data_IF_202027427506
#
_entry.id   IF_202027427506
#
_cell.length_a   1.000
_cell.length_b   1.000
_cell.length_c   1.000
_cell.angle_alpha   90.00
_cell.angle_beta   90.00
_cell.angle_gamma   90.00
#
_symmetry.space_group_name_H-M   'P 1'
#
loop_
_entity.id
_entity.type
_entity.pdbx_description
1 polymer ?
#
# COMPACT_ATOMS: atom_id res chain seq x y z
N UNK A 1 13.08 -19.36 17.13
CA UNK A 1 14.47 -18.69 16.10
C UNK A 1 13.83 -19.25 14.67
N UNK A 2 13.04 -18.50 13.92
CA UNK A 2 12.35 -18.60 12.76
C UNK A 2 13.56 -19.47 11.66
N UNK A 3 13.35 -20.53 10.87
CA UNK A 3 14.14 -21.40 10.32
C UNK A 3 14.97 -20.22 9.33
N UNK A 4 16.35 -20.00 9.49
CA UNK A 4 17.32 -18.66 8.53
C UNK A 4 17.24 -19.38 6.77
N UNK A 5 15.90 -20.52 6.91
CA UNK A 5 16.19 -20.84 5.14
C UNK A 5 15.11 -19.85 4.26
N UNK A 6 14.56 -18.85 4.86
CA UNK A 6 13.77 -18.08 3.90
C UNK A 6 14.22 -16.51 4.02
N UNK A 7 15.70 -17.02 3.66
CA UNK A 7 16.30 -15.54 2.78
C UNK A 7 15.93 -15.69 1.85
N UNK A 8 15.24 -14.37 0.82
CA UNK A 8 14.68 -13.65 0.27
C UNK A 8 14.88 -14.44 -1.23
N UNK A 9 13.99 -15.11 -1.93
CA UNK A 9 14.24 -15.79 -3.14
C UNK A 9 14.79 -15.36 -4.10
N UNK A 10 14.99 -13.92 -4.05
CA UNK A 10 16.16 -13.10 -4.76
C UNK A 10 17.57 -13.11 -4.52
N UNK A 11 18.29 -13.57 -3.72
CA UNK A 11 19.22 -14.27 -2.96
C UNK A 11 19.84 -15.61 -3.40
N UNK A 12 18.85 -16.46 -4.26
CA UNK A 12 19.28 -17.83 -4.62
C UNK A 12 18.89 -17.41 -5.96
N UNK A 13 18.26 -16.77 -6.80
CA UNK A 13 17.97 -16.49 -7.95
C UNK A 13 19.86 -15.99 -8.60
N UNK A 14 19.90 -14.55 -7.90
CA UNK A 14 21.24 -14.18 -7.93
C UNK A 14 22.22 -14.68 -8.08
N UNK A 15 22.52 -15.71 -7.17
CA UNK A 15 23.75 -16.97 -6.84
C UNK A 15 23.09 -18.01 -7.87
N UNK A 16 22.45 -18.39 -7.98
CA UNK A 16 22.02 -19.61 -9.09
C UNK A 16 22.32 -18.87 -10.62
N UNK A 17 21.71 -17.73 -11.26
CA UNK A 17 22.33 -17.14 -12.21
C UNK A 17 24.10 -16.63 -12.56
N UNK A 18 24.48 -16.26 -11.09
CA UNK A 18 25.76 -16.29 -11.40
C UNK A 18 26.57 -17.59 -11.23
N UNK A 19 26.49 -18.55 -10.77
CA UNK A 19 26.96 -20.16 -10.95
C UNK A 19 26.64 -20.47 -12.73
N UNK A 20 25.23 -20.41 -13.00
CA UNK A 20 24.84 -20.92 -14.50
C UNK A 20 25.67 -19.66 -15.81
N UNK A 21 26.12 -18.77 -15.20
CA UNK A 21 26.88 -17.71 -15.89
C UNK A 21 28.42 -18.07 -15.96
N UNK A 22 28.85 -18.59 -14.82
CA UNK A 22 29.83 -18.61 -14.90
C UNK A 22 30.45 -20.52 -15.66
N UNK A 23 29.46 -21.04 -15.93
CA UNK A 23 29.30 -22.34 -17.06
C UNK A 23 29.13 -21.89 -18.12
N UNK A 24 28.94 -20.85 -18.18
CA UNK A 24 28.49 -21.11 -20.00
C UNK A 24 29.35 -19.63 -20.19
N UNK A 25 30.38 -19.06 -19.91
CA UNK A 25 31.38 -17.78 -19.95
C UNK A 25 30.36 -16.97 -20.11
N UNK A 26 29.15 -16.64 -19.45
CA UNK A 26 28.88 -15.44 -19.92
C UNK A 26 29.04 -14.15 -18.43
N UNK A 27 29.92 -14.22 -18.00
CA UNK A 27 30.36 -13.41 -16.23
C UNK A 27 30.20 -12.56 -17.14
N UNK A 28 30.64 -11.77 -17.82
CA UNK A 28 30.83 -10.30 -18.55
C UNK A 28 29.64 -9.89 -18.69
N UNK A 29 28.86 -10.17 -19.31
CA UNK A 29 26.95 -9.93 -19.60
C UNK A 29 26.66 -9.84 -18.26
N UNK A 30 27.16 -10.65 -17.30
CA UNK A 30 26.13 -10.54 -15.96
C UNK A 30 26.93 -9.51 -15.46
N UNK A 31 28.11 -8.58 -15.41
CA UNK A 31 28.67 -7.73 -14.74
C UNK A 31 28.34 -6.61 -15.28
N UNK A 32 28.28 -6.40 -16.87
CA UNK A 32 27.58 -5.13 -17.57
C UNK A 32 25.87 -5.24 -16.62
N UNK A 33 25.30 -6.13 -17.05
CA UNK A 33 23.89 -6.26 -16.73
C UNK A 33 23.50 -5.39 -15.57
N UNK A 34 24.75 -5.99 -14.58
CA UNK A 34 24.54 -5.76 -12.76
C UNK A 34 24.93 -4.00 -12.85
N UNK A 35 26.19 -3.43 -13.36
CA UNK A 35 26.09 -1.90 -13.61
C UNK A 35 24.97 -1.58 -14.11
N UNK A 36 24.27 -1.92 -15.28
CA UNK A 36 23.54 -1.04 -16.14
C UNK A 36 22.37 -1.07 -14.75
N UNK A 37 21.57 -2.37 -14.20
CA UNK A 37 20.81 -2.04 -13.30
C UNK A 37 20.92 -1.24 -11.85
N UNK A 38 22.30 -1.11 -11.66
CA UNK A 38 22.56 -0.07 -11.14
C UNK A 38 22.51 1.07 -11.29
N UNK A 39 22.22 1.31 -12.87
CA UNK A 39 22.26 3.00 -12.52
C UNK A 39 21.11 3.32 -13.11
N UNK A 40 20.29 2.46 -13.59
CA UNK A 40 18.64 2.59 -13.71
C UNK A 40 18.25 2.60 -12.46
N UNK A 41 18.78 2.03 -11.30
CA UNK A 41 18.16 2.03 -10.13
C UNK A 41 18.39 3.49 -9.45
N UNK A 42 19.80 4.25 -9.75
CA UNK A 42 20.12 5.43 -9.59
C UNK A 42 19.00 6.77 -10.23
N UNK A 43 18.76 6.09 -11.34
CA UNK A 43 17.90 7.43 -11.85
C UNK A 43 16.52 7.47 -11.93
N UNK A 44 15.77 5.80 -11.60
CA UNK A 44 14.37 6.06 -10.53
C UNK A 44 14.54 6.28 -9.72
N UNK A 45 15.46 5.98 -8.64
CA UNK A 45 15.42 6.79 -7.16
C UNK A 45 15.22 8.47 -7.50
N UNK A 46 15.75 8.71 -8.04
CA UNK A 46 16.07 10.40 -8.56
C UNK A 46 14.22 11.07 -9.46
N UNK A 47 13.96 10.74 -10.30
CA UNK A 47 12.56 10.73 -10.57
C UNK A 47 11.86 10.48 -9.80
N UNK A 48 11.41 9.36 -8.94
CA UNK A 48 11.08 8.89 -7.98
C UNK A 48 10.66 10.03 -6.86
N UNK A 49 12.14 10.39 -6.46
CA UNK A 49 12.01 11.86 -5.72
C UNK A 49 11.47 12.92 -6.11
N UNK A 50 11.53 13.36 -7.21
CA UNK A 50 11.17 14.39 -7.96
C UNK A 50 9.29 14.33 -7.95
N UNK A 51 9.22 12.73 -8.23
CA UNK A 51 7.49 13.14 -8.71
C UNK A 51 6.68 12.78 -7.02
N UNK A 52 7.39 12.48 -5.96
CA UNK A 52 7.18 12.21 -4.59
C UNK A 52 7.32 13.58 -4.09
N UNK A 53 8.28 14.15 -4.14
CA UNK A 53 7.96 15.44 -3.61
C UNK A 53 6.83 16.85 -4.04
N UNK A 54 6.97 16.76 -5.46
CA UNK A 54 5.61 17.16 -6.42
C UNK A 54 4.22 17.00 -5.16
N UNK A 55 4.20 15.66 -5.58
CA UNK A 55 3.21 15.14 -4.86
C UNK A 55 2.35 15.30 -3.60
N UNK A 56 3.62 15.17 -2.44
CA UNK A 56 3.59 15.85 -1.40
C UNK A 56 3.25 17.09 -1.18
N UNK A 57 4.09 17.96 -1.59
CA UNK A 57 3.90 19.45 -2.00
C UNK A 57 2.10 19.88 -2.21
N UNK A 58 1.51 19.07 -3.55
CA UNK A 58 0.31 19.39 -3.81
C UNK A 58 -0.28 18.57 -2.37
N UNK A 59 -0.14 17.48 -1.70
CA UNK A 59 -0.77 17.27 -0.87
C UNK A 59 -0.94 17.78 0.49
N UNK A 60 0.04 18.29 0.49
CA UNK A 60 0.02 19.48 1.73
C UNK A 60 -0.82 20.60 1.25
N UNK A 61 -1.06 21.04 0.00
CA UNK A 61 -1.77 22.38 -0.17
C UNK A 61 -3.20 21.84 -0.05
N UNK A 62 -3.47 20.52 -0.55
CA UNK A 62 -5.38 20.01 -0.31
C UNK A 62 -5.13 19.88 1.39
N UNK A 63 -4.45 19.60 2.40
CA UNK A 63 -4.70 19.87 3.88
C UNK A 63 -4.50 21.27 4.19
N UNK A 64 -3.61 21.95 4.07
CA UNK A 64 -3.59 23.41 4.33
C UNK A 64 -5.28 23.76 3.75
N UNK A 65 -5.54 23.89 2.43
CA UNK A 65 -7.14 24.06 2.16
C UNK A 65 -8.12 23.16 2.91
N UNK A 66 -8.19 22.17 3.92
CA UNK A 66 -9.35 22.08 4.56
C UNK A 66 -10.03 20.90 3.89
N UNK A 67 -9.35 20.42 2.84
CA UNK A 67 -10.11 19.61 1.83
C UNK A 67 -9.99 17.73 2.44
N UNK A 68 -8.95 18.10 3.27
CA UNK A 68 -8.72 16.12 3.70
C UNK A 68 -9.81 16.36 4.44
N UNK A 69 -9.90 17.82 5.71
CA UNK A 69 -10.79 17.30 6.75
C UNK A 69 -12.33 17.26 5.98
N UNK A 70 -12.68 17.68 4.79
CA UNK A 70 -13.76 17.63 4.33
C UNK A 70 -14.02 16.16 4.02
N UNK A 71 -13.14 15.61 3.31
CA UNK A 71 -12.97 14.23 3.02
C UNK A 71 -13.53 13.42 3.96
N UNK A 72 -12.63 13.87 5.23
CA UNK A 72 -12.36 12.71 6.61
C UNK A 72 -13.86 12.92 7.04
N UNK A 73 -15.08 13.87 6.59
CA UNK A 73 -16.38 14.34 7.61
C UNK A 73 -16.78 13.62 6.92
N UNK A 74 -17.02 13.31 5.44
CA UNK A 74 -17.46 12.57 4.63
C UNK A 74 -17.43 11.08 4.27
N UNK A 75 -16.17 10.64 4.68
CA UNK A 75 -15.73 9.12 5.00
C UNK A 75 -16.12 8.92 5.86
N UNK A 76 -16.68 9.24 6.95
CA UNK A 76 -16.46 8.56 8.61
C UNK A 76 -17.91 7.94 9.04
N UNK A 77 -18.60 8.66 8.00
CA UNK A 77 -20.23 7.20 8.64
C UNK A 77 -19.96 6.17 8.09
N UNK A 78 -19.15 5.97 6.70
CA UNK A 78 -18.99 4.71 5.61
C UNK A 78 -17.48 3.84 6.65
N UNK A 79 -16.90 4.57 7.40
CA UNK A 79 -15.87 3.97 8.27
C UNK A 79 -16.92 3.17 9.93
N UNK A 80 -17.35 3.98 10.30
CA UNK A 80 -18.12 3.76 10.78
C UNK A 80 -18.71 2.31 11.09
N UNK A 81 -19.60 1.87 9.69
CA UNK A 81 -20.32 0.97 9.46
C UNK A 81 -19.12 -0.10 8.82
N UNK A 82 -17.80 -0.07 8.77
CA UNK A 82 -17.13 -0.79 7.92
C UNK A 82 -16.29 -1.29 9.61
N UNK A 83 -16.16 -0.65 10.33
CA UNK A 83 -15.63 -0.86 12.00
C UNK A 83 -16.52 -0.45 12.70
N UNK A 84 -17.68 -2.07 13.07
CA UNK A 84 -18.56 -1.28 14.11
C UNK A 84 -17.63 -1.35 15.76
N UNK A 85 -16.93 -2.63 15.72
CA UNK A 85 -16.59 -2.76 16.99
C UNK A 85 -15.24 -1.82 17.59
N UNK A 86 -15.07 -0.13 16.81
CA UNK A 86 -13.85 0.49 16.86
C UNK A 86 -14.51 1.97 17.18
N UNK A 87 -14.98 2.16 19.01
CA UNK A 87 -15.87 3.52 19.54
C UNK A 87 -15.46 5.11 18.62
N UNK A 88 -16.67 5.83 18.34
CA UNK A 88 -16.55 6.73 17.51
C UNK A 88 -15.63 8.11 17.68
N UNK A 89 -15.19 7.98 19.00
CA UNK A 89 -14.66 8.99 19.39
C UNK A 89 -13.03 8.56 20.19
N UNK A 90 -12.69 7.33 19.45
CA UNK A 90 -11.91 6.20 19.93
C UNK A 90 -10.52 6.92 18.93
N UNK A 91 -8.99 6.80 19.08
CA UNK A 91 -7.47 7.58 18.16
C UNK A 91 -7.94 6.42 16.75
N UNK A 92 -8.40 5.62 17.29
CA UNK A 92 -8.30 4.10 16.16
C UNK A 92 -9.08 4.67 15.14
N UNK A 93 -10.12 5.09 15.25
CA UNK A 93 -11.32 5.39 13.88
C UNK A 93 -10.25 6.77 13.40
N UNK A 94 -9.81 7.48 13.67
CA UNK A 94 -9.46 8.59 13.48
C UNK A 94 -7.96 8.10 12.54
N UNK A 95 -7.04 7.35 13.26
CA UNK A 95 -5.73 6.96 12.42
C UNK A 95 -5.95 5.78 10.77
N UNK A 96 -7.67 5.25 11.07
CA UNK A 96 -8.14 4.60 10.06
C UNK A 96 -8.32 5.06 8.82
N UNK A 97 -9.24 6.56 9.93
CA UNK A 97 -9.59 7.67 8.39
C UNK A 97 -8.41 7.80 7.81
N UNK A 98 -7.51 8.44 8.68
CA UNK A 98 -6.76 8.83 7.99
C UNK A 98 -6.05 8.29 6.90
N UNK A 99 -5.57 6.93 7.38
CA UNK A 99 -4.91 6.10 6.42
C UNK A 99 -5.54 5.37 5.33
N UNK A 100 -6.88 5.43 5.47
CA UNK A 100 -7.47 5.21 4.08
C UNK A 100 -7.46 6.64 3.53
N UNK A 101 -7.72 8.07 3.90
CA UNK A 101 -7.84 8.76 2.50
C UNK A 101 -6.58 9.38 1.98
N UNK A 102 -5.54 8.59 2.76
CA UNK A 102 -4.12 8.71 2.42
C UNK A 102 -3.84 7.62 1.16
N UNK A 103 -4.06 6.70 1.22
CA UNK A 103 -4.36 5.52 0.63
C UNK A 103 -5.04 5.82 -0.81
N UNK A 104 -6.11 6.11 -0.54
CA UNK A 104 -7.45 7.25 -2.03
C UNK A 104 -6.54 8.00 -2.67
N UNK A 105 -6.10 9.03 -1.83
CA UNK A 105 -5.26 10.08 -2.65
C UNK A 105 -3.91 9.66 -3.12
N UNK A 106 -3.51 8.33 -2.95
CA UNK A 106 -2.31 7.92 -3.62
C UNK A 106 -1.21 8.41 -2.73
N UNK A 107 -1.35 8.86 -1.60
CA UNK A 107 0.00 9.22 -0.83
C UNK A 107 0.22 7.56 0.24
N UNK A 108 0.86 6.63 -0.41
CA UNK A 108 1.36 5.55 0.10
C UNK A 108 2.07 5.20 1.04
N UNK A 109 3.02 6.55 1.12
CA UNK A 109 4.09 6.63 2.01
C UNK A 109 3.81 7.31 3.21
N UNK A 110 3.01 8.54 3.08
CA UNK A 110 1.82 8.92 4.12
C UNK A 110 0.97 7.83 5.05
N UNK A 111 0.77 7.24 4.32
CA UNK A 111 -0.26 6.34 4.73
C UNK A 111 -0.11 5.41 5.75
N UNK A 112 1.08 4.99 5.61
CA UNK A 112 1.84 3.63 6.61
C UNK A 112 2.13 4.31 7.90
N UNK A 113 2.30 5.34 8.35
CA UNK A 113 2.38 5.59 9.73
C UNK A 113 0.96 5.56 10.38
N UNK A 114 0.42 5.97 9.79
CA UNK A 114 -0.86 6.65 9.77
C UNK A 114 -1.79 4.70 10.06
N UNK A 115 -1.38 3.99 8.89
CA UNK A 115 -1.80 2.51 9.47
C UNK A 115 -1.08 1.90 10.74
N UNK A 116 0.49 2.35 10.94
CA UNK A 116 0.88 1.46 11.75
C UNK A 116 0.07 1.56 13.20
N UNK A 117 -0.38 3.13 13.23
CA UNK A 117 -0.88 4.22 14.49
C UNK A 117 -2.36 3.54 14.56
N UNK A 118 -2.74 3.10 13.59
CA UNK A 118 -4.54 2.43 13.53
C UNK A 118 -4.46 0.90 13.90
N UNK A 119 -3.13 0.42 13.25
CA UNK A 119 -2.83 -1.44 13.99
C UNK A 119 -2.58 -1.48 16.08
N UNK A 120 -1.91 -0.43 15.91
CA UNK A 120 -1.66 0.13 17.31
C UNK A 120 -2.74 -0.35 18.54
N UNK A 121 -3.50 0.95 18.08
CA UNK A 121 -4.75 1.64 18.48
C UNK A 121 -5.65 0.32 18.54
N UNK A 122 -5.97 -0.73 17.27
CA UNK A 122 -6.69 -1.38 17.42
C UNK A 122 -6.62 -2.87 18.26
N UNK A 123 -4.89 -2.81 18.23
CA UNK A 123 -4.47 -3.92 18.93
C UNK A 123 -4.82 -3.48 20.62
N UNK A 124 -5.31 -2.23 20.98
CA UNK A 124 -4.97 -1.94 22.06
C UNK A 124 -6.72 -2.15 22.73
N UNK A 125 -7.32 -1.99 21.94
CA UNK A 125 -9.25 -2.32 22.07
C UNK A 125 -9.19 -4.14 21.73
N UNK A 126 -7.97 -4.73 21.51
CA UNK A 126 -8.45 -6.07 21.60
C UNK A 126 -8.11 -6.75 22.48
N UNK A 127 -9.31 -7.27 23.29
CA UNK A 127 -9.97 -8.58 24.37
C UNK A 127 -9.00 -9.07 24.50
N UNK A 128 -8.55 -9.75 23.42
CA UNK A 128 -7.55 -11.15 23.14
C UNK A 128 -6.69 -11.24 22.00
N UNK A 129 -5.12 -10.86 23.11
CA UNK A 129 -3.94 -11.03 22.50
C UNK A 129 -3.89 -11.98 22.02
N UNK A 130 -4.04 -12.55 21.73
CA UNK A 130 -3.99 -14.13 21.16
C UNK A 130 -4.26 -14.61 19.49
N UNK A 131 -5.24 -13.42 19.23
CA UNK A 131 -5.91 -13.27 17.83
C UNK A 131 -6.65 -12.13 17.39
N UNK A 132 -5.71 -11.68 15.91
CA UNK A 132 -6.42 -10.57 15.77
C UNK A 132 -8.18 -10.02 16.10
N UNK A 133 -8.65 -9.05 16.22
CA UNK A 133 -9.89 -8.87 15.54
C UNK A 133 -10.42 -8.64 14.12
N UNK A 134 -11.66 -8.54 14.58
CA UNK A 134 -12.44 -8.69 12.88
C UNK A 134 -12.45 -7.42 12.53
N UNK A 135 -12.09 -6.57 13.26
CA UNK A 135 -11.63 -5.20 13.02
C UNK A 135 -10.25 -4.55 12.50
N UNK A 136 -9.03 -5.13 13.24
CA UNK A 136 -7.91 -5.74 12.94
C UNK A 136 -7.87 -6.21 11.40
N UNK A 137 -8.46 -7.31 11.02
CA UNK A 137 -8.57 -8.23 9.99
C UNK A 137 -9.36 -7.25 8.84
N UNK A 138 -10.24 -6.35 8.59
CA UNK A 138 -10.96 -5.75 8.15
C UNK A 138 -9.80 -4.38 7.69
N UNK A 139 -9.53 -3.96 8.39
CA UNK A 139 -8.41 -3.25 8.67
C UNK A 139 -7.19 -3.30 7.21
N UNK A 140 -6.56 -4.41 7.83
CA UNK A 140 -5.53 -4.94 6.73
C UNK A 140 -6.06 -5.36 5.52
N UNK A 141 -7.20 -6.04 5.36
CA UNK A 141 -8.31 -6.62 3.82
C UNK A 141 -8.46 -5.07 3.19
N UNK A 142 -8.44 -4.27 3.70
CA UNK A 142 -8.60 -2.84 3.06
C UNK A 142 -7.44 -2.15 2.46
N UNK A 143 -6.46 -1.94 3.46
CA UNK A 143 -4.99 -1.64 3.05
C UNK A 143 -4.57 -2.48 1.89
N UNK A 144 -4.36 -3.84 1.75
CA UNK A 144 -4.26 -5.02 0.75
C UNK A 144 -4.88 -4.37 -0.18
N UNK A 145 -6.19 -4.04 -0.44
CA UNK A 145 -7.70 -3.96 -1.71
C UNK A 145 -6.69 -2.72 -2.03
N UNK A 146 -6.26 -1.80 -1.46
CA UNK A 146 -5.65 -0.18 -2.45
C UNK A 146 -5.92 0.37 -2.59
N UNK A 147 -7.35 1.05 -2.73
CA UNK A 147 -8.48 1.96 -3.09
C UNK A 147 -7.26 3.10 -3.35
N UNK A 148 -7.35 3.20 -4.75
CA UNK A 148 -6.34 4.74 -5.03
C UNK A 148 -6.90 5.47 -6.27
N UNK A 149 -7.44 6.91 -5.99
CA UNK A 149 -7.61 7.51 -7.19
C UNK A 149 -6.60 7.75 -8.06
N UNK A 150 -5.44 8.12 -7.49
CA UNK A 150 -4.54 8.33 -8.71
C UNK A 150 -3.20 7.70 -8.33
N UNK A 151 -2.87 6.37 -9.07
CA UNK A 151 -1.76 5.38 -8.96
C UNK A 151 -0.46 5.92 -9.35
N UNK A 152 0.40 6.99 -8.53
CA UNK A 152 1.00 8.00 -8.76
C UNK A 152 2.63 7.10 -9.31
N UNK A 153 2.62 6.23 -8.36
CA UNK A 153 4.08 5.65 -9.20
C UNK A 153 3.85 5.26 -9.90
N UNK A 154 3.04 3.99 -10.42
CA UNK A 154 2.89 3.39 -11.97
C UNK A 154 2.87 4.11 -12.59
N UNK A 155 2.13 5.47 -12.36
CA UNK A 155 1.90 6.96 -13.92
C UNK A 155 3.83 7.28 -13.73
N UNK A 156 4.50 7.39 -12.52
CA UNK A 156 5.93 7.65 -12.72
C UNK A 156 6.67 6.54 -13.57
N UNK A 157 6.84 5.39 -13.17
CA UNK A 157 7.14 4.39 -14.13
C UNK A 157 7.12 4.58 -15.74
N UNK A 158 5.42 4.31 -15.68
CA UNK A 158 4.74 4.49 -17.31
C UNK A 158 6.00 5.42 -17.92
N UNK A 159 6.11 7.11 -17.35
CA UNK A 159 6.78 7.72 -18.08
C UNK A 159 7.98 7.58 -18.29
N UNK A 160 8.58 7.04 -17.11
CA UNK A 160 9.73 6.76 -17.05
C UNK A 160 10.51 5.96 -18.01
N UNK A 161 9.83 4.47 -18.54
CA UNK A 161 9.80 3.88 -19.63
C UNK A 161 9.53 3.99 -20.38
N UNK A 162 8.82 5.51 -21.26
CA UNK A 162 8.56 6.25 -22.74
C UNK A 162 7.04 5.63 -22.95
N UNK A 163 6.49 5.67 -22.04
CA UNK A 163 4.82 5.35 -22.38
C UNK A 163 4.27 6.97 -23.02
N UNK A 164 4.02 6.99 -24.29
CA UNK A 164 3.27 7.97 -24.35
C UNK A 164 1.94 8.49 -23.49
N UNK A 165 1.43 7.81 -23.13
CA UNK A 165 -0.05 8.41 -22.39
C UNK A 165 0.50 7.09 -20.92
N UNK A 166 1.34 8.04 -19.77
CA UNK A 166 1.47 7.51 -18.69
C UNK A 166 0.11 7.59 -17.62
N UNK A 167 -0.42 8.29 -18.05
CA UNK A 167 -1.58 8.75 -16.95
C UNK A 167 -3.01 7.37 -17.52
N UNK A 168 -3.06 7.28 -18.36
CA UNK A 168 -4.26 6.35 -19.31
C UNK A 168 -4.36 4.98 -18.43
N UNK A 169 -3.70 4.44 -17.51
CA UNK A 169 -3.76 3.76 -16.47
C UNK A 169 -5.06 3.87 -15.59
N UNK A 170 -4.51 5.39 -15.28
CA UNK A 170 -5.24 5.49 -13.84
C UNK A 170 -7.13 5.40 -13.80
N UNK A 171 -7.52 5.53 -14.67
CA UNK A 171 -9.30 5.14 -15.20
C UNK A 171 -9.12 3.09 -14.86
N UNK A 172 -8.26 2.00 -15.92
CA UNK A 172 -8.90 0.63 -15.49
C UNK A 172 -8.15 0.79 -14.02
N UNK A 173 -6.79 1.25 -13.61
CA UNK A 173 -6.47 0.97 -12.11
C UNK A 173 -6.95 1.58 -10.91
N UNK A 174 -8.44 2.67 -11.20
CA UNK A 174 -9.46 3.28 -10.43
C UNK A 174 -10.84 1.98 -10.14
N UNK A 175 -10.92 1.31 -11.46
CA UNK A 175 -12.10 0.13 -11.91
C UNK A 175 -11.91 -1.21 -11.01
N UNK A 176 -10.36 -1.15 -11.35
CA UNK A 176 -9.65 -2.62 -10.76
C UNK A 176 -9.64 -2.64 -9.01
N UNK A 177 -9.35 -1.30 -8.58
CA UNK A 177 -9.16 -1.27 -7.37
C UNK A 177 -10.28 -0.93 -6.67
N UNK A 178 -11.35 -0.36 -7.36
CA UNK A 178 -13.04 -0.35 -6.46
C UNK A 178 -13.27 -2.19 -6.85
N UNK A 179 -12.88 -2.77 -8.02
CA UNK A 179 -13.65 -4.17 -7.59
C UNK A 179 -13.23 -5.18 -6.60
N UNK A 180 -11.76 -5.07 -6.06
CA UNK A 180 -11.10 -5.42 -5.56
C UNK A 180 -11.41 -5.02 -4.18
N UNK A 181 -11.52 -3.69 -3.49
CA UNK A 181 -12.17 -3.20 -2.31
C UNK A 181 -13.28 -3.57 -1.95
N UNK A 182 -14.41 -4.00 -3.06
CA UNK A 182 -15.76 -4.25 -3.04
C UNK A 182 -15.59 -5.62 -2.69
N UNK A 183 -14.82 -6.54 -3.19
CA UNK A 183 -14.73 -7.92 -2.77
C UNK A 183 -14.28 -8.15 -1.58
N UNK A 184 -13.06 -7.05 -1.49
CA UNK A 184 -12.24 -7.38 0.18
C UNK A 184 -13.04 -7.06 1.46
N UNK A 185 -14.19 -5.95 0.80
CA UNK A 185 -15.06 -5.49 2.16
C UNK A 185 -16.37 -6.58 2.25
N UNK A 186 -16.85 -6.82 1.10
CA UNK A 186 -18.09 -8.13 1.16
C UNK A 186 -17.50 -9.31 1.97
N UNK A 187 -16.22 -10.13 1.46
CA UNK A 187 -15.66 -10.87 2.34
C UNK A 187 -15.32 -10.54 3.78
N UNK A 188 -15.38 -9.52 3.87
CA UNK A 188 -15.18 -9.31 5.65
C UNK A 188 -16.39 -9.08 6.10
N UNK A 189 -17.45 -8.78 5.65
CA UNK A 189 -18.95 -8.75 5.83
C UNK A 189 -19.52 -9.90 6.35
N UNK A 190 -19.16 -11.05 5.26
CA UNK A 190 -19.56 -12.19 5.03
C UNK A 190 -18.72 -12.99 6.37
N UNK A 191 -17.72 -12.92 6.45
CA UNK A 191 -16.99 -13.62 8.06
C UNK A 191 -17.32 -13.00 9.27
N UNK A 192 -17.65 -11.53 9.20
CA UNK A 192 -17.60 -11.29 10.55
C UNK A 192 -19.24 -12.00 10.66
N UNK A 193 -20.27 -12.07 9.85
CA UNK A 193 -21.58 -12.57 10.14
C UNK A 193 -21.69 -14.01 10.83
N UNK A 194 -20.41 -14.73 10.53
CA UNK A 194 -19.83 -15.87 10.67
C UNK A 194 -19.87 -16.02 12.22
N UNK A 195 -18.83 -14.83 12.80
CA UNK A 195 -18.19 -15.41 13.87
C UNK A 195 -18.92 -14.65 15.05
N UNK A 196 -20.38 -14.17 14.88
CA UNK A 196 -21.35 -13.78 15.76
C UNK A 196 -22.18 -15.12 16.48
N UNK A 197 -22.07 -16.06 15.19
CA UNK A 197 -22.71 -17.86 15.36
C UNK A 197 -21.90 -18.97 16.48
N UNK A 198 -20.92 -18.13 16.72
CA UNK A 198 -20.30 -18.94 17.74
C UNK A 198 -19.53 -18.62 19.03
#
# INVERSE_FOLDING_TARGET
RPPRSTLFPYTTLFRSGIIYGAFHGTLPQITTAALDSAKEAVTLCITMLGVMSLWTGLMEIANRSGLIDKCTKAILPLMQWLFPGVPKDHDAMQHITTNVIANFLGLGWAATPAGLRAMKALSELNVENSRASTDMCTFLVINISSIQLIPVNIIAYRSQYGSVSPAAIAGPALLATIASTAAGITFCKVMDRKNVDF
#
